data_IF_134052702708
#
_entry.id   IF_134052702708
#
_cell.length_a   1.000
_cell.length_b   1.000
_cell.length_c   1.000
_cell.angle_alpha   90.00
_cell.angle_beta   90.00
_cell.angle_gamma   90.00
#
_symmetry.space_group_name_H-M   'P 1'
#
loop_
_entity.id
_entity.type
_entity.pdbx_description
1 polymer ?
#
# COMPACT_ATOMS: atom_id res chain seq x y z
N UNK A 1 -24.56 5.13 -45.67
CA UNK A 1 -25.77 5.18 -45.09
C UNK A 1 -26.14 3.76 -44.36
N UNK A 2 -26.97 2.87 -45.30
CA UNK A 2 -27.72 1.80 -44.58
C UNK A 2 -27.11 1.13 -43.26
N UNK A 3 -25.57 0.92 -44.01
CA UNK A 3 -24.56 0.02 -42.67
C UNK A 3 -24.73 1.00 -41.04
N UNK A 4 -25.00 2.28 -41.64
CA UNK A 4 -24.52 2.95 -39.84
C UNK A 4 -26.04 2.68 -39.41
N UNK A 5 -27.17 2.87 -40.29
CA UNK A 5 -28.63 3.34 -39.77
C UNK A 5 -28.87 1.54 -38.88
N UNK A 6 -28.52 0.55 -39.50
CA UNK A 6 -28.38 -1.02 -39.19
C UNK A 6 -27.78 -1.27 -38.10
N UNK A 7 -26.37 -0.45 -37.88
CA UNK A 7 -25.40 -0.62 -36.53
C UNK A 7 -26.53 0.64 -35.25
N UNK A 8 -27.11 1.23 -36.04
CA UNK A 8 -27.87 2.04 -34.83
C UNK A 8 -29.07 1.35 -34.81
N UNK A 9 -29.61 0.54 -34.88
CA UNK A 9 -30.73 -0.10 -34.61
C UNK A 9 -30.26 -1.01 -33.42
N UNK A 10 -28.71 -1.67 -33.41
CA UNK A 10 -28.76 -2.25 -32.00
C UNK A 10 -28.45 -1.29 -31.02
N UNK A 11 -28.24 -0.18 -30.99
CA UNK A 11 -28.08 0.42 -29.93
C UNK A 11 -29.54 0.97 -29.29
N UNK A 12 -30.13 0.58 -28.14
CA UNK A 12 -30.80 0.81 -27.16
C UNK A 12 -30.89 2.73 -26.48
N UNK A 13 -31.57 3.48 -26.90
CA UNK A 13 -31.53 4.74 -26.48
C UNK A 13 -32.44 5.03 -25.13
N UNK A 14 -33.14 3.89 -25.20
CA UNK A 14 -34.04 4.21 -23.63
C UNK A 14 -33.92 3.47 -22.86
N UNK A 15 -32.75 3.84 -22.13
CA UNK A 15 -32.31 2.56 -21.04
C UNK A 15 -32.80 3.04 -19.34
N UNK A 16 -33.42 4.16 -19.35
CA UNK A 16 -33.98 4.71 -18.22
C UNK A 16 -35.39 4.31 -17.90
N UNK A 17 -35.13 2.95 -16.83
CA UNK A 17 -36.64 3.25 -16.27
C UNK A 17 -36.61 3.30 -14.67
N UNK A 18 -37.74 4.49 -14.51
CA UNK A 18 -37.82 4.69 -13.28
C UNK A 18 -38.62 3.77 -12.13
N UNK A 19 -38.26 3.81 -10.86
CA UNK A 19 -38.83 2.78 -10.08
C UNK A 19 -39.24 3.97 -8.60
N UNK A 20 -40.93 3.60 -7.93
CA UNK A 20 -41.15 4.51 -7.22
C UNK A 20 -40.34 3.82 -5.41
N UNK A 21 -40.40 2.30 -5.30
CA UNK A 21 -39.64 1.47 -4.19
C UNK A 21 -38.26 1.32 -4.62
N UNK A 22 -37.69 1.32 -3.66
CA UNK A 22 -36.08 0.85 -4.23
C UNK A 22 -35.95 -0.92 -4.31
N UNK A 23 -36.75 -1.37 -3.33
CA UNK A 23 -36.82 -2.99 -2.99
C UNK A 23 -36.96 -3.74 -4.48
N UNK A 24 -38.30 -2.64 -5.60
CA UNK A 24 -38.61 -3.63 -6.28
C UNK A 24 -37.18 -2.91 -7.41
N UNK A 25 -37.06 -2.21 -7.39
CA UNK A 25 -36.03 -1.45 -8.21
C UNK A 25 -34.48 -2.51 -8.29
N UNK A 26 -34.24 -3.27 -6.57
CA UNK A 26 -32.66 -3.90 -6.32
C UNK A 26 -33.35 -5.86 -7.53
N UNK A 27 -34.50 -6.04 -6.80
CA UNK A 27 -34.99 -7.27 -7.56
C UNK A 27 -34.83 -7.75 -8.70
N UNK A 28 -35.24 -6.31 -9.68
CA UNK A 28 -35.07 -6.05 -11.34
C UNK A 28 -33.64 -5.62 -11.56
N UNK A 29 -32.87 -5.19 -10.83
CA UNK A 29 -31.41 -5.00 -11.33
C UNK A 29 -30.69 -6.07 -10.88
N UNK A 30 -31.45 -7.32 -9.96
CA UNK A 30 -30.57 -8.67 -9.95
C UNK A 30 -30.97 -9.10 -11.07
N UNK A 31 -32.56 -9.21 -11.70
CA UNK A 31 -33.04 -10.25 -12.79
C UNK A 31 -31.70 -9.87 -14.15
N UNK A 32 -32.00 -8.02 -14.31
CA UNK A 32 -31.06 -7.76 -15.41
C UNK A 32 -29.27 -7.99 -15.29
N UNK A 33 -28.79 -7.73 -13.95
CA UNK A 33 -27.84 -8.37 -13.74
C UNK A 33 -27.03 -9.88 -14.58
N UNK A 34 -27.85 -10.82 -13.86
CA UNK A 34 -28.28 -12.18 -15.02
C UNK A 34 -28.00 -12.07 -16.15
N UNK A 35 -28.87 -11.32 -16.95
CA UNK A 35 -29.01 -10.94 -18.13
C UNK A 35 -28.09 -10.30 -18.66
N UNK A 36 -27.21 -9.89 -18.02
CA UNK A 36 -26.03 -8.97 -18.76
C UNK A 36 -26.35 -7.53 -19.45
N UNK A 37 -27.82 -6.86 -19.04
CA UNK A 37 -28.37 -5.52 -19.30
C UNK A 37 -28.58 -4.66 -18.32
N UNK A 38 -27.75 -5.30 -16.84
CA UNK A 38 -27.41 -3.85 -16.07
C UNK A 38 -26.54 -3.26 -16.17
N UNK A 39 -26.80 -1.59 -16.39
CA UNK A 39 -25.94 -0.81 -16.31
C UNK A 39 -25.16 -0.54 -14.64
N UNK A 40 -26.33 0.43 -14.63
CA UNK A 40 -26.65 0.69 -12.98
C UNK A 40 -27.72 0.73 -12.20
N UNK A 41 -28.00 1.05 -11.06
CA UNK A 41 -29.36 0.99 -10.40
C UNK A 41 -28.89 2.48 -9.55
N UNK A 42 -29.05 3.94 -9.60
CA UNK A 42 -29.22 5.24 -8.62
C UNK A 42 -30.31 4.91 -8.27
N UNK A 43 -29.77 5.15 -7.05
CA UNK A 43 -30.94 5.70 -5.69
C UNK A 43 -30.98 6.95 -5.09
N UNK A 44 -31.89 7.47 -5.26
CA UNK A 44 -31.62 8.94 -4.37
C UNK A 44 -32.56 8.64 -3.02
N UNK A 45 -31.59 9.19 -1.74
CA UNK A 45 -32.28 9.07 -0.44
C UNK A 45 -33.26 10.54 -0.33
N UNK A 46 -34.66 10.63 -0.54
CA UNK A 46 -35.70 11.08 -0.14
C UNK A 46 -35.08 12.62 -0.91
N UNK A 47 -35.79 12.55 -2.38
CA UNK A 47 -35.09 13.94 -3.28
C UNK A 47 -36.19 15.00 -3.40
N UNK A 48 -36.94 14.81 -2.33
CA UNK A 48 -38.17 16.12 -2.76
C UNK A 48 -39.15 15.32 -3.83
N UNK A 49 -40.32 16.11 -3.78
CA UNK A 49 -41.21 15.19 -4.70
C UNK A 49 -41.36 16.50 -5.99
N UNK A 50 -41.66 17.86 -5.77
CA UNK A 50 -41.78 18.81 -7.06
C UNK A 50 -40.76 19.58 -7.21
N UNK A 51 -39.99 20.00 -6.39
CA UNK A 51 -38.47 20.05 -6.29
C UNK A 51 -36.96 19.86 -5.55
N UNK A 52 -36.06 19.40 -5.96
CA UNK A 52 -35.06 18.79 -5.89
C UNK A 52 -34.44 19.76 -4.51
N UNK A 53 -34.57 18.81 -3.51
CA UNK A 53 -33.38 19.50 -2.27
C UNK A 53 -32.13 20.32 -2.41
N UNK A 54 -32.03 21.26 -1.71
CA UNK A 54 -30.58 21.51 -2.09
C UNK A 54 -29.31 20.59 -1.55
N UNK A 55 -29.36 20.41 -0.69
CA UNK A 55 -28.76 18.81 -0.59
C UNK A 55 -29.08 17.65 -0.98
N UNK A 56 -28.78 16.63 -1.61
CA UNK A 56 -29.17 15.11 -2.60
C UNK A 56 -28.23 14.56 -2.01
N UNK A 57 -28.46 13.45 -1.50
CA UNK A 57 -27.75 12.29 -1.36
C UNK A 57 -28.21 10.97 -2.24
N UNK A 58 -27.49 10.38 -3.19
CA UNK A 58 -27.66 10.01 -4.22
C UNK A 58 -26.19 8.77 -4.24
N UNK A 59 -27.45 7.11 -4.14
CA UNK A 59 -26.22 6.30 -4.29
C UNK A 59 -25.66 5.40 -5.83
N UNK A 60 -24.90 5.13 -6.12
CA UNK A 60 -24.59 4.34 -7.13
C UNK A 60 -24.31 2.84 -7.35
N UNK A 61 -25.31 2.28 -7.52
CA UNK A 61 -24.93 0.93 -7.38
C UNK A 61 -24.52 -0.25 -8.72
N UNK A 62 -23.48 -0.41 -8.95
CA UNK A 62 -23.28 -1.43 -10.08
C UNK A 62 -22.75 -3.09 -9.70
N UNK A 63 -22.70 -3.63 -10.92
CA UNK A 63 -21.79 -5.32 -10.08
C UNK A 63 -20.14 -5.35 -9.70
N UNK A 64 -20.51 -5.61 -8.56
CA UNK A 64 -18.99 -5.88 -7.78
C UNK A 64 -18.43 -6.53 -8.98
N UNK A 65 -18.38 -6.98 -10.27
CA UNK A 65 -16.91 -7.27 -11.55
C UNK A 65 -17.13 -6.15 -11.95
N UNK A 66 -17.67 -5.30 -12.20
CA UNK A 66 -17.45 -3.99 -13.21
C UNK A 66 -16.55 -3.21 -12.37
N UNK A 67 -17.03 -2.97 -11.30
CA UNK A 67 -16.57 -1.79 -9.85
C UNK A 67 -15.37 -2.68 -9.15
N UNK A 68 -14.59 -2.32 -8.99
CA UNK A 68 -13.86 -2.66 -7.83
C UNK A 68 -13.80 -2.95 -6.66
N UNK A 69 -13.20 -3.79 -5.45
CA UNK A 69 -13.56 -3.44 -4.07
C UNK A 69 -13.37 -1.90 -3.32
N UNK A 70 -14.62 -2.11 -2.11
CA UNK A 70 -14.61 -0.42 -1.67
C UNK A 70 -13.25 -0.50 -0.98
N UNK A 71 -12.30 -1.13 -0.60
CA UNK A 71 -11.40 -0.98 -0.19
C UNK A 71 -10.35 0.23 -0.39
N UNK A 72 -10.37 0.98 0.31
CA UNK A 72 -9.60 2.88 -0.11
C UNK A 72 -8.19 2.75 -0.66
N UNK A 73 -7.34 1.69 0.37
CA UNK A 73 -5.47 1.06 0.08
C UNK A 73 -5.41 -0.12 -0.14
N UNK A 74 -4.49 -0.46 -1.07
CA UNK A 74 -4.10 -1.24 -0.79
C UNK A 74 -3.56 -2.37 0.09
N UNK A 75 -3.89 -3.22 0.39
CA UNK A 75 -3.34 -3.86 1.52
C UNK A 75 -1.72 -4.09 1.75
N UNK A 76 -0.67 -3.88 0.54
CA UNK A 76 0.23 -4.15 0.59
C UNK A 76 0.93 -3.07 -0.64
N UNK A 77 1.93 -2.08 0.17
CA UNK A 77 2.16 -1.33 -0.71
C UNK A 77 2.82 -1.51 -2.23
N UNK A 78 2.92 -0.97 -3.24
CA UNK A 78 3.40 -1.73 -3.95
C UNK A 78 3.92 -0.10 -5.21
N UNK A 79 5.36 -0.06 -5.21
CA UNK A 79 5.54 1.24 -6.26
C UNK A 79 5.21 0.84 -7.60
N UNK A 80 4.40 0.67 -7.85
CA UNK A 80 3.87 0.46 -9.79
C UNK A 80 2.74 1.70 -9.31
N UNK A 81 2.54 1.98 -11.11
CA UNK A 81 1.67 3.12 -10.93
C UNK A 81 0.66 2.19 -11.39
N UNK A 82 -0.69 2.53 -10.79
CA UNK A 82 -2.14 1.64 -11.02
C UNK A 82 -2.44 2.36 -12.46
N UNK A 83 -1.72 1.65 -13.76
CA UNK A 83 -2.18 2.06 -14.65
C UNK A 83 -3.43 1.31 -15.91
N UNK A 84 -3.28 -0.35 -15.27
CA UNK A 84 -3.97 -1.64 -15.77
C UNK A 84 -5.54 -0.78 -16.13
N UNK A 85 -5.79 -0.79 -17.62
CA UNK A 85 -7.38 -0.36 -17.56
C UNK A 85 -8.06 -1.52 -16.89
N UNK A 86 -8.50 -2.48 -17.44
CA UNK A 86 -8.96 -3.60 -16.77
C UNK A 86 -8.85 -3.73 -15.26
N UNK A 87 -7.91 -3.34 -14.69
CA UNK A 87 -7.82 -4.44 -13.06
C UNK A 87 -7.75 -2.89 -12.04
N UNK A 88 -7.25 -1.45 -12.09
CA UNK A 88 -6.78 -0.43 -11.51
C UNK A 88 -7.62 0.59 -12.10
N UNK A 89 -8.05 0.71 -13.48
CA UNK A 89 -9.16 1.74 -13.77
C UNK A 89 -10.26 1.33 -13.98
N UNK A 90 -10.91 0.90 -12.60
CA UNK A 90 -12.07 -0.35 -13.24
C UNK A 90 -13.60 0.91 -12.95
N UNK A 91 -13.30 2.55 -12.78
CA UNK A 91 -13.99 2.90 -12.77
C UNK A 91 -14.43 4.09 -14.06
N UNK A 92 -13.70 4.25 -14.15
CA UNK A 92 -13.06 4.74 -15.81
C UNK A 92 -13.68 3.71 -16.64
N UNK A 93 -13.31 2.52 -16.79
CA UNK A 93 -13.31 1.29 -17.86
C UNK A 93 -14.34 0.80 -17.67
N UNK A 94 -15.22 0.73 -16.62
CA UNK A 94 -16.58 0.79 -16.89
C UNK A 94 -17.93 1.24 -16.40
N UNK A 95 -17.19 2.62 -16.48
CA UNK A 95 -17.95 3.99 -16.95
C UNK A 95 -18.72 4.26 -15.69
N UNK A 96 -18.29 3.84 -14.41
CA UNK A 96 -18.89 4.49 -13.06
C UNK A 96 -18.43 6.34 -13.64
N UNK A 97 -17.46 6.39 -13.10
CA UNK A 97 -17.03 8.34 -13.03
C UNK A 97 -18.13 8.63 -14.41
N UNK A 98 -17.98 7.64 -15.60
CA UNK A 98 -19.23 8.73 -16.69
C UNK A 98 -20.50 9.16 -16.00
N UNK A 99 -20.76 7.72 -15.43
CA UNK A 99 -22.56 7.79 -14.94
C UNK A 99 -22.19 8.61 -13.75
N UNK A 100 -21.23 8.74 -13.20
CA UNK A 100 -21.13 9.93 -11.87
C UNK A 100 -21.36 11.68 -12.62
N UNK A 101 -20.43 11.41 -13.64
CA UNK A 101 -20.59 12.99 -14.56
C UNK A 101 -21.56 13.25 -14.68
N UNK A 102 -22.29 12.70 -15.58
CA UNK A 102 -23.89 12.51 -16.21
C UNK A 102 -25.23 12.66 -15.33
N UNK A 103 -24.81 12.15 -13.80
CA UNK A 103 -25.90 12.69 -12.73
C UNK A 103 -25.51 13.52 -12.18
N UNK A 104 -24.41 14.11 -11.89
CA UNK A 104 -24.12 15.07 -11.07
C UNK A 104 -24.03 16.33 -12.15
N UNK A 105 -24.10 16.36 -13.37
CA UNK A 105 -24.03 17.31 -14.57
C UNK A 105 -25.84 18.15 -14.28
N UNK A 106 -26.70 16.60 -14.65
CA UNK A 106 -28.10 16.83 -14.38
C UNK A 106 -28.57 17.52 -13.33
N UNK A 107 -27.86 17.10 -12.28
CA UNK A 107 -28.65 18.02 -10.87
C UNK A 107 -27.95 19.05 -10.75
N UNK A 108 -26.95 19.52 -10.99
CA UNK A 108 -26.22 20.51 -11.06
C UNK A 108 -27.15 21.62 -12.09
N UNK A 109 -27.52 21.06 -13.14
CA UNK A 109 -28.62 21.81 -14.28
C UNK A 109 -29.70 22.11 -13.33
N UNK A 110 -30.27 21.22 -12.84
CA UNK A 110 -31.89 21.39 -12.49
C UNK A 110 -31.80 22.52 -10.72
N UNK A 111 -30.62 22.55 -10.19
CA UNK A 111 -30.45 23.41 -9.02
C UNK A 111 -30.00 24.59 -9.95
N UNK A 112 -29.34 25.01 -10.71
CA UNK A 112 -28.61 26.52 -11.49
C UNK A 112 -29.63 27.01 -12.37
N UNK A 113 -30.30 26.21 -12.94
CA UNK A 113 -31.24 26.38 -14.39
C UNK A 113 -29.98 26.92 -15.16
N UNK A 114 -28.97 26.27 -15.59
CA UNK A 114 -28.04 26.73 -16.55
C UNK A 114 -28.12 25.80 -17.39
N UNK A 115 -28.49 25.93 -18.78
CA UNK A 115 -28.24 24.96 -19.94
C UNK A 115 -27.28 24.58 -20.18
N UNK A 116 -25.81 25.01 -20.01
CA UNK A 116 -24.22 24.54 -20.32
C UNK A 116 -23.36 24.07 -19.17
N UNK A 117 -23.08 23.04 -18.53
CA UNK A 117 -21.99 22.86 -17.81
C UNK A 117 -20.83 23.21 -18.14
N UNK A 118 -20.12 23.32 -17.97
CA UNK A 118 -18.30 22.98 -18.27
C UNK A 118 -18.08 21.64 -17.99
N UNK A 119 -17.51 21.06 -19.10
CA UNK A 119 -16.65 19.67 -19.30
C UNK A 119 -15.64 19.18 -18.31
N UNK A 120 -15.58 17.96 -17.91
CA UNK A 120 -14.71 17.90 -17.04
C UNK A 120 -13.82 16.68 -17.71
N UNK A 121 -12.65 16.60 -17.48
CA UNK A 121 -11.24 15.74 -17.77
C UNK A 121 -10.63 15.26 -16.70
N UNK A 122 -10.61 13.84 -17.06
CA UNK A 122 -9.94 12.92 -15.78
C UNK A 122 -8.36 12.71 -16.56
N UNK A 123 -7.46 13.18 -15.45
CA UNK A 123 -6.08 12.84 -15.87
C UNK A 123 -5.61 12.19 -15.02
N UNK A 124 -4.88 11.52 -14.89
CA UNK A 124 -4.34 10.57 -13.60
C UNK A 124 -2.73 11.22 -13.97
N UNK A 125 -2.27 11.38 -12.77
CA UNK A 125 -0.68 12.46 -12.16
C UNK A 125 0.26 11.44 -12.88
N UNK A 126 1.72 11.85 -13.34
CA UNK A 126 2.23 11.33 -14.05
C UNK A 126 3.21 10.59 -13.04
N UNK A 127 3.61 9.03 -13.54
CA UNK A 127 4.37 8.44 -12.47
C UNK A 127 5.61 8.60 -13.21
N UNK A 128 6.82 8.73 -11.48
CA UNK A 128 8.24 8.48 -12.26
C UNK A 128 8.64 7.62 -13.07
N UNK A 129 9.27 7.21 -14.02
CA UNK A 129 10.36 6.14 -14.86
C UNK A 129 10.65 5.47 -13.52
N UNK A 130 9.76 4.27 -13.65
CA UNK A 130 10.38 2.68 -12.88
C UNK A 130 10.67 1.83 -13.68
N UNK A 131 11.23 0.60 -13.22
CA UNK A 131 11.53 -0.21 -13.80
C UNK A 131 10.64 -2.02 -13.13
N UNK A 132 10.20 -2.28 -13.88
CA UNK A 132 9.32 -3.25 -13.14
C UNK A 132 10.02 -4.80 -13.36
N UNK A 133 10.36 -5.19 -12.23
CA UNK A 133 10.86 -6.45 -11.81
C UNK A 133 10.00 -7.31 -11.06
N UNK A 134 9.35 -8.31 -11.80
CA UNK A 134 8.33 -9.32 -11.56
C UNK A 134 9.06 -10.04 -10.65
N UNK A 135 10.12 -10.74 -11.30
CA UNK A 135 10.88 -11.54 -10.52
C UNK A 135 11.07 -11.50 -9.00
N UNK A 136 11.95 -10.08 -8.78
CA UNK A 136 12.17 -9.43 -7.38
C UNK A 136 11.35 -9.38 -6.76
N UNK A 137 10.04 -8.79 -7.20
CA UNK A 137 8.79 -8.99 -6.69
C UNK A 137 8.22 -10.17 -5.99
N UNK A 138 8.36 -11.23 -6.84
CA UNK A 138 7.97 -12.74 -6.33
C UNK A 138 8.98 -13.10 -5.66
N UNK A 139 10.30 -13.10 -5.71
CA UNK A 139 11.30 -13.63 -4.98
C UNK A 139 11.90 -12.89 -3.49
N UNK A 140 11.06 -11.70 -3.53
CA UNK A 140 12.07 -10.71 -2.25
C UNK A 140 11.49 -11.69 -0.87
N UNK A 141 10.06 -11.89 -1.08
CA UNK A 141 9.39 -12.43 -0.10
C UNK A 141 9.06 -13.91 0.30
N UNK A 142 9.76 -15.03 -0.96
CA UNK A 142 10.35 -15.87 -0.56
C UNK A 142 11.79 -16.32 -0.46
N UNK A 143 12.46 -15.07 -0.52
CA UNK A 143 14.10 -15.24 -0.13
C UNK A 143 14.63 -16.49 0.94
N UNK A 144 13.73 -15.67 1.89
CA UNK A 144 14.37 -15.88 3.13
C UNK A 144 14.28 -17.77 3.54
N UNK A 145 12.67 -18.08 3.12
CA UNK A 145 12.61 -19.68 2.72
C UNK A 145 13.39 -20.25 2.20
N UNK A 146 14.18 -20.17 0.74
CA UNK A 146 15.10 -20.29 0.05
C UNK A 146 16.45 -20.74 1.02
N UNK A 147 16.57 -19.98 1.67
CA UNK A 147 18.00 -19.94 2.64
C UNK A 147 17.80 -21.05 3.91
N UNK A 148 16.47 -20.91 4.50
CA UNK A 148 16.26 -21.73 5.77
C UNK A 148 16.47 -23.29 4.88
N UNK A 149 15.84 -23.24 3.42
CA UNK A 149 15.96 -24.74 3.16
C UNK A 149 17.12 -25.09 2.65
N UNK A 150 18.22 -24.35 2.24
CA UNK A 150 19.50 -24.40 1.93
C UNK A 150 20.31 -25.07 3.38
N UNK A 151 20.04 -24.59 4.43
CA UNK A 151 21.20 -25.20 5.49
C UNK A 151 20.51 -25.93 6.11
N UNK A 152 19.31 -26.67 6.55
CA UNK A 152 18.22 -27.40 7.04
C UNK A 152 19.23 -28.64 7.39
N UNK A 153 19.84 -29.04 5.92
CA UNK A 153 20.59 -30.20 6.37
C UNK A 153 22.11 -30.16 7.02
N UNK A 154 22.68 -29.02 7.14
CA UNK A 154 23.86 -28.81 7.44
C UNK A 154 23.41 -28.48 9.05
N UNK A 155 22.27 -27.79 9.50
CA UNK A 155 21.53 -27.26 10.48
C UNK A 155 21.63 -29.14 11.13
N UNK A 156 20.82 -30.33 10.53
CA UNK A 156 20.62 -31.35 11.39
C UNK A 156 21.87 -32.03 11.44
N UNK A 157 23.05 -32.07 10.84
CA UNK A 157 23.77 -33.18 10.71
C UNK A 157 24.62 -32.22 12.01
N UNK A 158 25.23 -31.10 11.92
CA UNK A 158 25.71 -30.44 13.02
C UNK A 158 25.18 -30.54 14.44
N UNK A 159 23.96 -30.81 14.76
CA UNK A 159 23.33 -31.19 16.10
C UNK A 159 23.72 -32.62 16.29
N UNK A 160 23.88 -33.65 14.87
CA UNK A 160 23.53 -35.02 14.77
C UNK A 160 24.94 -35.33 15.68
N UNK A 161 26.01 -34.62 14.98
CA UNK A 161 27.50 -35.06 15.51
C UNK A 161 27.78 -34.73 16.98
N UNK A 162 27.09 -33.43 17.55
CA UNK A 162 27.13 -33.25 18.93
C UNK A 162 26.65 -34.24 20.09
N UNK A 163 25.48 -34.20 19.57
CA UNK A 163 24.55 -35.18 20.31
C UNK A 163 25.43 -36.51 20.00
N UNK A 164 25.94 -37.35 19.19
CA UNK A 164 26.36 -38.58 18.75
C UNK A 164 27.62 -38.08 19.82
N UNK A 165 28.55 -37.71 19.59
CA UNK A 165 29.71 -37.13 20.86
C UNK A 165 29.26 -37.52 22.13
N UNK A 166 27.82 -36.69 22.85
CA UNK A 166 27.11 -36.54 23.31
C UNK A 166 27.04 -38.31 24.20
N UNK A 167 26.62 -39.00 23.19
CA UNK A 167 25.90 -40.17 23.42
C UNK A 167 26.78 -40.88 23.66
N UNK A 168 28.19 -41.24 23.38
CA UNK A 168 29.37 -42.28 23.19
C UNK A 168 30.10 -41.77 24.61
N UNK A 169 29.93 -40.55 25.25
CA UNK A 169 30.63 -39.99 26.50
C UNK A 169 31.42 -39.84 25.99
N UNK A 170 32.43 -39.17 24.82
CA UNK A 170 33.93 -38.78 24.25
C UNK A 170 33.93 -37.56 24.80
N UNK A 171 32.92 -36.78 24.82
CA UNK A 171 33.02 -34.99 25.41
C UNK A 171 33.53 -35.28 27.08
N UNK A 172 33.26 -36.43 28.03
CA UNK A 172 33.36 -36.59 29.26
C UNK A 172 34.65 -36.91 29.72
N UNK A 173 34.72 -38.42 28.67
CA UNK A 173 37.05 -38.35 28.80
C UNK A 173 37.74 -37.56 28.15
N UNK A 174 37.08 -36.59 27.05
CA UNK A 174 38.20 -35.53 26.99
C UNK A 174 38.37 -34.87 27.83
N UNK A 175 37.05 -34.49 29.21
CA UNK A 175 37.35 -33.61 30.66
C UNK A 175 38.13 -33.87 31.25
N UNK A 176 38.10 -35.80 31.07
CA UNK A 176 39.31 -36.18 32.06
C UNK A 176 40.42 -36.15 31.71
N UNK A 177 40.88 -36.52 30.78
CA UNK A 177 42.14 -35.82 29.73
C UNK A 177 42.86 -34.47 30.16
N UNK A 178 41.79 -33.48 30.67
CA UNK A 178 42.55 -32.36 31.03
C UNK A 178 42.13 -31.38 30.09
N UNK A 179 41.25 -31.41 28.90
CA UNK A 179 40.51 -30.37 28.75
C UNK A 179 39.26 -29.55 29.24
N UNK A 180 39.01 -28.56 28.97
CA UNK A 180 37.99 -27.41 29.37
C UNK A 180 37.03 -27.47 28.19
N UNK A 181 35.73 -27.10 28.73
CA UNK A 181 34.48 -27.45 27.99
C UNK A 181 34.47 -26.12 26.97
N UNK A 182 35.43 -24.91 27.28
CA UNK A 182 35.41 -23.90 26.24
C UNK A 182 35.61 -24.15 25.14
N UNK A 183 37.21 -25.45 24.91
CA UNK A 183 37.58 -25.77 24.00
C UNK A 183 37.31 -26.53 22.81
N UNK A 184 36.05 -27.46 23.65
CA UNK A 184 35.11 -28.23 22.87
C UNK A 184 34.33 -27.52 21.88
N UNK A 185 33.30 -26.40 22.72
CA UNK A 185 32.55 -25.76 21.61
C UNK A 185 33.22 -24.68 20.97
N UNK A 186 34.64 -24.40 21.16
CA UNK A 186 35.35 -23.65 20.11
C UNK A 186 35.82 -24.61 19.38
N UNK A 187 35.85 -25.81 19.63
CA UNK A 187 36.12 -26.91 18.33
C UNK A 187 35.17 -27.21 17.38
N UNK A 188 33.72 -27.33 17.76
CA UNK A 188 32.62 -27.61 16.95
C UNK A 188 32.48 -26.31 16.29
N UNK A 189 32.33 -25.21 16.97
CA UNK A 189 32.02 -24.03 16.35
C UNK A 189 32.90 -23.93 14.68
N UNK A 190 34.47 -24.30 15.16
CA UNK A 190 35.44 -23.90 14.15
C UNK A 190 35.13 -24.84 13.04
N UNK A 191 34.82 -26.48 13.05
CA UNK A 191 34.78 -27.54 12.22
C UNK A 191 33.31 -27.35 11.42
N UNK A 192 32.19 -26.35 11.90
CA UNK A 192 31.10 -26.48 11.52
C UNK A 192 31.07 -25.27 10.81
N UNK A 193 31.96 -24.07 11.74
CA UNK A 193 31.89 -22.56 10.38
C UNK A 193 33.20 -22.60 9.03
N UNK A 194 33.84 -23.69 8.99
CA UNK A 194 34.35 -24.01 7.73
C UNK A 194 33.30 -24.88 7.21
N UNK A 195 32.62 -25.91 7.20
CA UNK A 195 32.11 -26.06 6.13
C UNK A 195 31.13 -25.13 5.86
N UNK A 196 30.52 -24.45 6.48
CA UNK A 196 29.33 -23.32 6.55
C UNK A 196 29.91 -22.25 5.20
N UNK A 197 31.32 -21.89 5.56
CA UNK A 197 31.77 -20.56 4.92
C UNK A 197 31.90 -20.88 3.70
N UNK A 198 32.00 -22.54 3.19
CA UNK A 198 32.69 -23.02 1.61
C UNK A 198 30.88 -22.79 1.23
N UNK A 199 30.03 -23.32 1.57
CA UNK A 199 28.41 -23.16 1.03
C UNK A 199 28.11 -21.20 1.02
N UNK A 200 28.83 -20.72 1.69
CA UNK A 200 28.11 -19.43 2.02
C UNK A 200 28.69 -18.71 0.63
N UNK A 201 30.35 -19.09 0.14
CA UNK A 201 31.23 -18.72 -1.31
C UNK A 201 30.31 -19.33 -1.77
N UNK A 202 30.31 -20.02 -2.18
CA UNK A 202 29.00 -21.00 -3.67
C UNK A 202 28.04 -20.40 -3.85
N UNK A 203 27.07 -20.21 -2.58
CA UNK A 203 25.87 -19.13 -3.26
C UNK A 203 26.16 -17.83 -3.23
N UNK A 204 27.09 -17.30 -2.65
CA UNK A 204 27.61 -15.92 -3.01
C UNK A 204 28.06 -15.93 -4.25
N UNK A 205 28.70 -16.50 -5.18
CA UNK A 205 28.78 -16.29 -6.49
C UNK A 205 27.99 -16.73 -7.30
N UNK A 206 26.92 -17.68 -7.09
CA UNK A 206 25.79 -18.37 -7.86
C UNK A 206 24.79 -16.77 -7.87
N UNK A 207 24.35 -16.23 -6.79
CA UNK A 207 23.97 -15.08 -6.97
C UNK A 207 24.31 -13.12 -7.36
N UNK A 208 25.44 -13.34 -7.47
CA UNK A 208 26.26 -12.54 -8.34
C UNK A 208 26.33 -12.88 -9.98
N UNK A 209 26.68 -14.14 -9.67
CA UNK A 209 27.31 -14.51 -11.25
C UNK A 209 25.83 -15.21 -11.93
N UNK A 210 24.89 -15.43 -11.15
CA UNK A 210 23.63 -15.86 -11.77
C UNK A 210 22.24 -14.29 -12.01
N UNK A 211 23.38 -12.97 -11.89
CA UNK A 211 22.38 -12.09 -12.13
C UNK A 211 21.35 -11.44 -11.22
N UNK A 212 21.10 -12.34 -9.99
CA UNK A 212 19.97 -12.32 -9.29
C UNK A 212 19.93 -10.87 -8.36
N UNK A 213 21.13 -10.62 -7.83
CA UNK A 213 21.01 -9.20 -7.00
C UNK A 213 21.97 -8.43 -8.22
N UNK A 214 22.25 -7.83 -9.32
CA UNK A 214 22.91 -7.35 -10.11
C UNK A 214 23.64 -6.20 -9.13
N UNK A 215 23.15 -5.04 -8.35
CA UNK A 215 23.19 -3.72 -8.16
C UNK A 215 24.15 -3.87 -7.04
N UNK A 216 24.28 -5.47 -5.95
CA UNK A 216 24.96 -5.05 -5.15
C UNK A 216 26.39 -5.61 -5.16
N UNK A 217 27.24 -4.87 -3.98
CA UNK A 217 28.88 -4.99 -3.84
C UNK A 217 28.32 -6.84 -3.27
N UNK A 218 29.35 -7.63 -4.34
CA UNK A 218 29.57 -9.38 -3.81
C UNK A 218 29.59 -9.30 -2.03
N UNK A 219 31.04 -8.32 -1.66
CA UNK A 219 31.20 -8.71 -0.10
C UNK A 219 30.24 -8.50 0.61
N UNK A 220 29.80 -7.74 0.41
CA UNK A 220 28.49 -7.50 1.19
C UNK A 220 27.52 -8.55 1.52
N UNK A 221 27.14 -9.13 0.40
CA UNK A 221 26.24 -10.31 0.35
C UNK A 221 26.72 -11.43 0.77
N UNK A 222 28.21 -11.46 0.83
CA UNK A 222 29.41 -12.76 1.44
C UNK A 222 28.99 -12.45 2.83
N UNK A 223 29.42 -11.01 3.57
CA UNK A 223 28.94 -10.91 5.33
C UNK A 223 28.14 -11.41 5.50
N UNK A 224 26.98 -11.07 4.58
CA UNK A 224 25.26 -11.51 5.33
C UNK A 224 25.04 -12.76 5.41
N UNK A 225 25.60 -12.85 4.31
CA UNK A 225 25.38 -14.88 4.45
C UNK A 225 26.53 -15.24 5.75
N UNK A 226 27.33 -14.95 5.94
CA UNK A 226 28.29 -15.50 6.99
C UNK A 226 27.72 -15.31 7.91
N UNK A 227 27.35 -13.98 8.64
CA UNK A 227 26.61 -13.81 9.51
C UNK A 227 25.10 -14.62 9.74
N UNK A 228 24.50 -15.04 8.89
CA UNK A 228 23.54 -16.16 8.84
C UNK A 228 24.23 -17.35 9.06
N UNK A 229 24.80 -17.78 8.85
CA UNK A 229 26.15 -19.18 8.97
C UNK A 229 25.86 -19.30 10.62
N UNK A 230 26.63 -17.94 11.36
CA UNK A 230 26.96 -18.41 12.81
C UNK A 230 25.84 -17.88 13.41
N UNK A 231 24.47 -17.32 13.13
CA UNK A 231 23.16 -17.44 13.64
C UNK A 231 22.66 -18.77 13.75
N UNK A 232 22.71 -19.54 12.56
CA UNK A 232 22.36 -20.77 12.07
C UNK A 232 23.48 -21.98 13.16
N UNK A 233 24.20 -22.03 13.02
CA UNK A 233 25.45 -22.21 13.92
C UNK A 233 24.81 -22.50 15.32
N UNK A 234 25.17 -20.91 15.77
CA UNK A 234 24.70 -21.20 17.26
C UNK A 234 23.46 -21.30 17.78
N UNK A 235 22.00 -21.06 16.78
CA UNK A 235 20.77 -22.41 16.91
C UNK A 235 21.10 -23.27 17.78
N UNK A 236 21.87 -23.97 16.26
CA UNK A 236 22.22 -25.68 16.50
C UNK A 236 22.77 -26.14 17.32
N UNK A 237 23.63 -24.92 18.34
CA UNK A 237 24.34 -25.35 19.95
C UNK A 237 23.41 -25.48 20.84
N UNK A 238 22.08 -24.40 20.60
CA UNK A 238 21.04 -24.09 21.65
C UNK A 238 20.48 -25.67 21.91
N UNK A 239 19.86 -26.19 20.64
CA UNK A 239 18.83 -27.32 20.47
C UNK A 239 19.41 -28.27 20.61
N UNK A 240 21.38 -28.68 20.27
CA UNK A 240 21.63 -30.07 20.74
C UNK A 240 21.81 -30.39 21.76
N UNK A 241 21.57 -29.32 23.04
CA UNK A 241 21.96 -29.95 24.74
C UNK A 241 20.54 -30.06 24.82
N UNK A 242 19.13 -30.27 24.05
CA UNK A 242 18.36 -31.13 24.67
C UNK A 242 17.72 -32.40 24.33
N UNK A 243 18.49 -33.10 23.76
CA UNK A 243 18.66 -34.15 23.11
C UNK A 243 20.06 -35.17 23.33
N UNK A 244 19.60 -36.32 23.87
CA UNK A 244 20.18 -36.93 24.27
C UNK A 244 20.90 -38.55 22.93
N UNK A 245 20.20 -38.57 22.39
CA UNK A 245 20.26 -39.51 20.87
C UNK A 245 20.49 -39.02 19.93
N UNK A 246 21.16 -39.70 19.12
CA UNK A 246 21.98 -38.63 17.88
C UNK A 246 20.96 -39.27 16.70
N UNK A 247 20.41 -39.93 16.30
CA UNK A 247 19.36 -40.41 15.44
C UNK A 247 17.93 -39.34 15.61
N UNK A 248 17.49 -39.00 16.95
CA UNK A 248 16.33 -38.43 17.14
C UNK A 248 16.69 -37.04 16.70
N UNK A 249 17.69 -36.47 17.48
CA UNK A 249 18.41 -35.23 17.06
C UNK A 249 18.61 -34.78 15.60
N UNK A 250 19.28 -35.62 14.70
CA UNK A 250 19.33 -35.39 13.20
C UNK A 250 18.05 -35.24 12.39
N UNK A 251 16.70 -36.03 13.17
CA UNK A 251 15.18 -35.94 12.35
C UNK A 251 14.85 -34.69 12.99
N UNK A 252 14.64 -34.05 14.45
CA UNK A 252 14.61 -33.31 14.89
C UNK A 252 14.85 -31.94 14.75
N UNK A 253 15.94 -31.92 14.49
CA UNK A 253 16.88 -30.67 14.50
C UNK A 253 16.59 -29.91 13.52
N UNK A 254 16.02 -30.59 12.26
CA UNK A 254 15.49 -29.94 10.50
C UNK A 254 14.14 -29.46 10.91
N UNK A 255 13.34 -30.14 11.39
CA UNK A 255 12.10 -29.83 11.87
C UNK A 255 12.30 -28.93 12.67
N UNK A 256 12.86 -28.79 13.68
CA UNK A 256 12.90 -27.40 14.69
C UNK A 256 13.16 -26.25 14.18
N UNK A 257 14.57 -26.49 12.87
CA UNK A 257 15.12 -25.61 12.57
C UNK A 257 14.05 -24.43 11.57
N UNK A 258 13.10 -25.45 10.69
CA UNK A 258 12.60 -24.85 9.61
C UNK A 258 10.80 -24.30 10.93
N UNK A 259 10.58 -25.12 12.00
CA UNK A 259 9.54 -24.95 12.94
C UNK A 259 9.84 -22.96 13.41
N UNK A 260 11.01 -22.73 14.01
CA UNK A 260 11.46 -21.43 14.23
C UNK A 260 10.97 -20.47 13.29
N UNK A 261 11.48 -20.64 12.33
CA UNK A 261 11.32 -20.32 10.76
C UNK A 261 9.53 -19.42 10.85
N UNK A 262 8.62 -20.27 10.48
CA UNK A 262 7.30 -20.10 10.60
C UNK A 262 6.64 -18.85 11.29
N UNK A 263 6.76 -18.47 12.44
CA UNK A 263 6.05 -17.74 12.87
C UNK A 263 6.55 -16.36 12.27
N UNK A 264 7.57 -16.06 11.47
CA UNK A 264 8.22 -14.82 10.75
C UNK A 264 7.21 -14.52 9.42
N UNK A 265 6.41 -15.40 8.75
CA UNK A 265 5.81 -15.46 8.00
C UNK A 265 4.56 -14.68 8.22
N UNK A 266 3.60 -15.68 9.19
CA UNK A 266 2.46 -15.59 9.83
C UNK A 266 2.30 -14.10 10.30
N UNK A 267 3.80 -13.74 11.48
CA UNK A 267 3.27 -12.65 11.62
C UNK A 267 3.42 -11.16 10.48
N UNK A 268 3.99 -11.36 9.61
CA UNK A 268 4.33 -10.58 8.28
C UNK A 268 2.77 -10.22 7.84
N UNK A 269 1.90 -11.47 7.72
CA UNK A 269 0.24 -10.99 7.30
C UNK A 269 -0.62 -10.22 8.44
N UNK A 270 -0.06 -10.31 9.50
CA UNK A 270 -1.07 -9.55 10.77
C UNK A 270 -0.07 -8.07 10.54
N UNK A 271 0.72 -7.71 9.71
CA UNK A 271 1.44 -6.13 10.63
C UNK A 271 0.52 -5.46 11.30
N UNK A 272 -0.12 -5.13 10.17
CA UNK A 272 -1.78 -4.38 9.96
C UNK A 272 -2.52 -3.75 11.77
N UNK A 273 -1.98 -4.98 12.18
CA UNK A 273 -2.86 -5.21 13.61
C UNK A 273 -1.99 -4.81 14.77
N UNK A 274 -0.31 -5.39 14.64
CA UNK A 274 0.21 -5.48 15.81
C UNK A 274 0.49 -4.39 16.15
N UNK A 275 0.43 -4.63 17.88
CA UNK A 275 1.10 -2.90 18.01
C UNK A 275 2.42 -2.33 17.87
N UNK A 276 2.65 -0.92 17.61
CA UNK A 276 3.57 -0.29 17.02
C UNK A 276 4.56 -1.08 17.33
N UNK A 277 5.40 -1.03 18.85
CA UNK A 277 6.40 -1.64 18.99
C UNK A 277 7.11 -3.00 17.97
N UNK A 278 5.91 -3.81 18.28
CA UNK A 278 5.98 -5.46 17.53
C UNK A 278 6.47 -4.83 15.81
N UNK A 279 5.73 -3.76 15.34
CA UNK A 279 5.86 -3.59 14.05
C UNK A 279 6.98 -3.05 13.72
N UNK A 280 7.70 -2.39 14.68
CA UNK A 280 8.94 -1.55 14.35
C UNK A 280 10.00 -2.56 14.49
N UNK A 281 10.11 -3.84 15.30
CA UNK A 281 10.98 -4.91 15.64
C UNK A 281 10.80 -5.69 13.79
N UNK A 282 9.91 -5.84 13.12
CA UNK A 282 10.12 -6.77 12.11
C UNK A 282 10.22 -6.15 10.65
N UNK A 283 9.45 -5.10 10.47
CA UNK A 283 9.83 -4.16 9.58
C UNK A 283 11.19 -3.49 9.40
N UNK A 284 11.99 -3.71 8.19
CA UNK A 284 13.24 -2.98 7.83
C UNK A 284 12.56 -1.34 7.39
N UNK A 285 13.27 -0.78 8.14
CA UNK A 285 12.38 0.69 8.55
C UNK A 285 12.61 1.11 6.74
N UNK A 286 11.45 1.46 5.94
CA UNK A 286 11.20 1.71 5.23
C UNK A 286 11.19 3.17 5.35
N UNK A 287 12.32 3.74 4.41
CA UNK A 287 12.34 5.43 4.81
C UNK A 287 10.87 5.90 4.53
N UNK A 288 10.11 6.29 5.72
CA UNK A 288 9.41 7.48 6.00
C UNK A 288 10.12 8.44 5.67
N UNK A 289 11.07 8.73 4.97
CA UNK A 289 12.30 10.10 5.12
C UNK A 289 11.19 10.40 3.61
N UNK A 290 9.92 10.66 3.90
CA UNK A 290 9.47 11.98 3.81
C UNK A 290 9.86 12.43 5.08
N UNK A 291 10.72 13.15 5.57
CA UNK A 291 10.86 14.06 6.57
C UNK A 291 9.68 15.32 6.15
N UNK A 292 8.97 15.10 6.65
CA UNK A 292 7.82 16.28 7.65
C UNK A 292 8.84 16.81 8.35
N UNK A 293 9.30 17.98 7.41
CA UNK A 293 10.00 19.04 7.95
C UNK A 293 8.36 20.04 7.98
N UNK A 294 8.04 19.17 9.74
CA UNK A 294 6.88 19.86 10.66
C UNK A 294 7.84 21.02 11.18
N UNK A 295 8.48 21.93 10.31
CA UNK A 295 8.61 23.49 10.96
C UNK A 295 7.56 24.28 11.10
N UNK A 296 6.93 23.60 12.82
CA UNK A 296 6.45 24.65 13.63
C UNK A 296 7.47 25.07 13.94
N UNK A 297 7.61 26.21 13.07
CA UNK A 297 8.42 27.48 13.53
C UNK A 297 8.12 28.97 12.93
N UNK A 298 7.42 29.58 13.72
CA UNK A 298 6.67 30.72 12.64
C UNK A 298 8.15 31.64 12.22
N UNK A 299 8.20 31.32 11.04
CA UNK A 299 9.80 31.66 10.30
C UNK A 299 8.90 33.42 9.25
N UNK A 300 9.42 34.22 10.22
CA UNK A 300 9.51 35.65 9.67
C UNK A 300 9.91 36.23 8.24
N UNK A 301 9.61 35.19 7.34
CA UNK A 301 9.74 35.43 6.09
C UNK A 301 8.38 36.06 5.64
N UNK A 302 8.20 37.63 4.26
CA UNK A 302 6.95 38.14 3.83
C UNK A 302 6.07 36.86 3.53
N UNK A 303 4.62 36.80 3.95
CA UNK A 303 4.16 36.00 3.69
C UNK A 303 3.48 35.38 2.07
N UNK A 304 3.33 34.46 1.19
CA UNK A 304 3.56 34.53 -0.04
C UNK A 304 2.50 35.26 -0.35
N UNK A 305 2.40 35.98 -1.33
CA UNK A 305 1.61 37.19 -1.96
C UNK A 305 -0.23 36.17 -2.04
N UNK A 306 0.05 35.03 -2.39
CA UNK A 306 -1.00 33.94 -2.37
C UNK A 306 -1.87 33.92 -1.26
N UNK A 307 -1.30 33.33 0.36
CA UNK A 307 -1.55 33.56 1.26
C UNK A 307 -2.79 34.64 1.61
N UNK A 308 -2.40 35.97 1.08
CA UNK A 308 -2.60 37.47 1.43
C UNK A 308 -3.88 37.39 0.76
N UNK A 309 -3.82 37.03 -0.83
CA UNK A 309 -5.39 36.44 -1.25
C UNK A 309 -6.03 35.66 -0.64
N UNK A 310 -5.95 34.57 -0.42
CA UNK A 310 -6.60 33.50 0.12
C UNK A 310 -7.28 33.75 1.47
N UNK A 311 -6.36 34.27 2.61
CA UNK A 311 -6.67 34.91 3.69
C UNK A 311 -7.65 36.28 3.54
N UNK A 312 -8.09 37.31 2.26
CA UNK A 312 -8.88 38.27 1.87
C UNK A 312 -10.06 37.58 1.80
N UNK A 313 -10.50 36.69 1.25
CA UNK A 313 -11.51 36.22 1.21
C UNK A 313 -12.19 35.13 2.54
N UNK A 314 -10.93 34.50 2.97
CA UNK A 314 -11.59 33.64 3.88
C UNK A 314 -10.64 33.27 5.13
N UNK A 315 -10.73 34.41 6.05
CA UNK A 315 -9.47 34.62 6.88
C UNK A 315 -9.54 33.58 7.96
N UNK A 316 -10.13 32.62 8.05
CA UNK A 316 -9.97 31.32 8.18
C UNK A 316 -9.34 29.71 7.93
N UNK A 317 -8.73 30.50 6.73
CA UNK A 317 -8.12 29.21 6.35
C UNK A 317 -7.03 29.41 6.70
N UNK A 318 -6.37 27.96 6.79
CA UNK A 318 -5.22 27.69 7.40
C UNK A 318 -4.05 26.44 6.39
N UNK A 319 -2.79 27.08 6.32
CA UNK A 319 -1.47 26.30 6.07
C UNK A 319 -1.68 24.97 6.41
N UNK A 320 -2.07 23.97 5.67
CA UNK A 320 -1.88 22.35 6.20
C UNK A 320 -0.29 22.03 5.69
N UNK A 321 0.22 22.53 4.85
CA UNK A 321 1.45 21.79 4.20
C UNK A 321 1.96 22.20 3.32
N UNK A 322 2.99 22.59 3.44
CA UNK A 322 4.26 23.35 1.94
C UNK A 322 5.53 22.58 1.75
N UNK A 323 4.77 21.90 0.73
CA UNK A 323 6.03 20.58 -0.28
C UNK A 323 6.50 20.65 -1.30
N UNK A 324 7.52 21.39 -0.87
CA UNK A 324 8.36 22.24 -2.07
C UNK A 324 7.98 23.26 -3.09
N UNK A 325 7.55 23.39 -3.97
CA UNK A 325 6.67 24.24 -4.59
C UNK A 325 4.98 24.16 -4.46
N UNK A 326 4.62 23.55 -3.56
CA UNK A 326 3.36 23.11 -3.42
C UNK A 326 2.50 23.60 -2.23
N UNK A 327 1.71 24.44 -2.16
CA UNK A 327 1.04 24.97 -0.74
C UNK A 327 -0.06 24.49 -0.58
N UNK A 328 -0.81 23.62 0.70
CA UNK A 328 -2.04 23.18 0.70
C UNK A 328 -2.54 23.98 1.57
N UNK A 329 -4.16 24.27 1.77
CA UNK A 329 -4.88 24.85 2.31
C UNK A 329 -5.76 24.21 2.91
N UNK A 330 -6.55 24.35 4.41
CA UNK A 330 -7.61 23.90 4.56
C UNK A 330 -8.75 25.05 4.55
N UNK A 331 -9.96 24.59 3.95
CA UNK A 331 -10.83 25.43 3.78
C UNK A 331 -12.09 25.46 5.02
N UNK A 332 -12.51 26.18 5.31
CA UNK A 332 -13.68 26.32 6.85
C UNK A 332 -14.97 25.76 5.95
N UNK A 333 -15.44 24.24 6.74
CA UNK A 333 -17.36 24.38 5.64
C UNK A 333 -18.18 25.20 6.15
N UNK A 334 -18.35 26.38 7.14
CA UNK A 334 -18.85 27.29 7.18
C UNK A 334 -19.94 27.59 6.27
N UNK A 335 -21.51 27.52 5.92
CA UNK A 335 -22.21 28.32 5.06
C UNK A 335 -21.88 29.30 4.45
N UNK A 336 -21.69 30.30 5.65
CA UNK A 336 -21.36 31.70 5.11
C UNK A 336 -20.28 31.51 4.42
N UNK A 337 -19.06 31.12 4.74
CA UNK A 337 -17.45 30.52 3.33
C UNK A 337 -17.87 30.13 2.61
N UNK A 338 -18.89 29.42 2.00
CA UNK A 338 -19.59 28.89 1.13
C UNK A 338 -19.72 29.64 -0.41
N UNK A 339 -20.14 30.37 0.00
CA UNK A 339 -20.55 31.54 -1.05
C UNK A 339 -19.56 32.49 -1.45
N UNK A 340 -18.15 32.46 -0.56
CA UNK A 340 -16.60 33.37 -0.75
C UNK A 340 -16.03 32.34 -1.76
N UNK A 341 -16.21 30.87 -1.61
CA UNK A 341 -15.28 29.79 -2.68
C UNK A 341 -15.26 30.37 -4.16
N UNK A 342 -16.50 30.87 -4.54
CA UNK A 342 -16.62 31.43 -6.00
C UNK A 342 -15.61 32.47 -6.61
N UNK A 343 -15.79 33.25 -5.45
CA UNK A 343 -15.08 34.63 -5.85
C UNK A 343 -13.62 34.82 -5.40
N UNK A 344 -13.41 33.52 -4.88
CA UNK A 344 -11.78 33.88 -4.51
C UNK A 344 -10.93 32.72 -5.36
N UNK A 345 -11.85 31.76 -5.87
CA UNK A 345 -11.27 30.92 -7.30
C UNK A 345 -11.16 31.61 -8.22
N UNK A 346 -12.12 32.34 -8.67
CA UNK A 346 -12.55 33.67 -9.67
C UNK A 346 -11.20 34.50 -9.80
N UNK A 347 -10.97 34.71 -8.70
CA UNK A 347 -9.56 35.84 -8.52
C UNK A 347 -8.40 34.93 -8.25
N UNK A 348 -8.01 34.00 -7.75
CA UNK A 348 -7.16 32.74 -8.06
C UNK A 348 -7.20 33.17 -9.47
N UNK A 349 -7.98 32.44 -10.36
CA UNK A 349 -7.87 32.63 -11.91
C UNK A 349 -7.26 33.65 -12.69
N UNK A 350 -7.52 34.53 -12.49
CA UNK A 350 -7.48 35.96 -13.04
C UNK A 350 -6.20 36.53 -12.19
N UNK A 351 -5.62 36.24 -11.24
CA UNK A 351 -4.70 36.67 -10.80
C UNK A 351 -2.84 35.54 -10.71
N UNK A 352 -3.64 34.62 -11.55
CA UNK A 352 -2.85 33.10 -11.57
C UNK A 352 -1.12 33.69 -12.18
N UNK A 353 -1.34 34.25 -13.23
CA UNK A 353 0.08 35.10 -14.11
C UNK A 353 1.20 35.67 -12.81
N UNK A 354 0.44 36.53 -12.20
CA UNK A 354 0.69 37.77 -11.23
C UNK A 354 1.41 36.76 -9.91
N UNK A 355 0.48 35.77 -9.43
CA UNK A 355 0.67 35.03 -8.34
C UNK A 355 1.68 34.05 -8.67
N UNK A 356 2.45 33.75 -10.22
CA UNK A 356 3.09 32.57 -10.33
C UNK A 356 2.88 31.35 -10.17
N UNK A 357 1.10 30.86 -10.05
CA UNK A 357 0.80 29.65 -10.06
C UNK A 357 0.64 29.06 -11.38
N UNK A 358 1.17 28.09 -11.31
CA UNK A 358 1.69 26.70 -12.22
C UNK A 358 0.18 26.01 -12.14
N UNK A 359 -0.50 25.62 -11.22
CA UNK A 359 -1.73 25.08 -10.81
C UNK A 359 -2.29 25.05 -10.02
N UNK A 360 -3.64 25.02 -9.85
CA UNK A 360 -4.25 24.60 -8.36
C UNK A 360 -5.54 23.57 -8.39
N UNK A 361 -5.94 23.13 -7.55
CA UNK A 361 -6.88 22.27 -7.13
C UNK A 361 -7.38 21.63 -5.66
N UNK A 362 -8.56 21.63 -6.18
CA UNK A 362 -9.45 21.37 -4.98
C UNK A 362 -9.61 19.80 -4.90
N UNK A 363 -9.42 19.28 -3.49
CA UNK A 363 -9.26 17.92 -2.80
C UNK A 363 -10.63 17.87 -2.06
N UNK A 364 -11.48 17.15 -2.11
CA UNK A 364 -12.19 16.80 -0.65
C UNK A 364 -11.12 16.33 0.08
N UNK A 365 -11.15 15.66 1.39
CA UNK A 365 -10.22 15.11 1.91
C UNK A 365 -10.62 13.69 1.75
N UNK A 366 -9.87 13.01 1.52
CA UNK A 366 -10.27 11.31 0.87
C UNK A 366 -10.64 10.75 2.04
N UNK A 367 -11.02 9.61 2.16
CA UNK A 367 -11.16 8.65 3.22
C UNK A 367 -9.78 8.71 3.63
N UNK A 368 -8.97 8.23 3.19
CA UNK A 368 -7.44 7.88 3.12
C UNK A 368 -6.68 9.14 4.94
N UNK A 369 -7.03 10.30 4.05
CA UNK A 369 -6.63 11.09 5.61
C UNK A 369 -7.23 11.64 6.06
N UNK A 370 -8.53 10.90 6.12
CA UNK A 370 -10.06 11.40 7.40
C UNK A 370 -9.76 10.18 8.43
N UNK A 371 -8.33 9.19 8.27
CA UNK A 371 -8.19 8.35 9.22
C UNK A 371 -6.62 8.58 9.58
N UNK A 372 -6.05 9.50 8.71
CA UNK A 372 -4.96 9.95 9.95
C UNK A 372 -5.11 11.21 10.83
N UNK A 373 -6.24 11.97 9.90
CA UNK A 373 -7.14 13.01 10.93
C UNK A 373 -7.93 12.75 12.10
N UNK A 374 -8.45 11.15 12.05
CA UNK A 374 -8.71 10.68 13.12
C UNK A 374 -8.14 10.48 14.32
N UNK A 375 -6.83 10.53 14.31
CA UNK A 375 -5.55 10.33 15.59
C UNK A 375 -5.96 11.98 16.04
N UNK A 376 -6.69 12.70 15.73
CA UNK A 376 -6.25 14.16 16.15
C UNK A 376 -7.47 15.09 15.68
N UNK A 377 -8.73 14.99 15.83
CA UNK A 377 -9.85 15.62 16.19
C UNK A 377 -10.80 15.86 14.94
N UNK A 378 -11.83 15.25 15.28
CA UNK A 378 -13.19 15.57 14.30
C UNK A 378 -13.12 16.35 13.21
N UNK A 379 -13.59 16.41 12.21
CA UNK A 379 -13.97 17.25 11.18
C UNK A 379 -13.80 16.94 9.70
N UNK A 380 -14.81 16.78 8.52
CA UNK A 380 -13.89 16.74 7.46
C UNK A 380 -13.54 17.94 6.82
N UNK A 381 -12.88 18.18 6.19
CA UNK A 381 -11.90 19.36 5.85
C UNK A 381 -12.07 19.57 4.35
N UNK A 382 -11.87 20.52 3.58
CA UNK A 382 -12.06 20.78 2.19
C UNK A 382 -10.79 21.08 1.95
N UNK A 383 -9.72 20.79 0.74
CA UNK A 383 -8.16 20.93 1.04
C UNK A 383 -8.02 21.68 -0.23
N UNK A 384 -7.08 22.77 -0.68
CA UNK A 384 -6.77 23.26 -1.57
C UNK A 384 -5.47 23.39 -2.11
N UNK A 385 -4.82 22.97 -2.34
CA UNK A 385 -3.61 23.25 -3.18
C UNK A 385 -3.39 23.97 -4.23
N UNK A 386 -2.35 24.55 -3.88
CA UNK A 386 -1.56 25.57 -4.72
C UNK A 386 -0.11 24.86 -5.49
N UNK A 387 -0.45 24.86 -6.64
CA UNK A 387 1.63 24.69 -7.40
C UNK A 387 1.88 25.60 -8.15
#
# INVERSE_FOLDING_TARGET
MQYVVQLLQCIDFNKIVPYNDSATAENDAFLRMDNNTLWALINFTQPGYDKLKPTLTYSIRMSTALIGDTYISDRFYTLDPRSRPLYDLKYITFGFAYLQDMVEQSIIQEHTGRESTPGIVLQQFPYPCYIEDQFIKAVSKTFPLFMVLSWVFACSMICKSIVYEKQERLKEMMRVMGLSNGVHWTAWFIDSIVVMIITAVLLSLLLVYGHVIQHSNPVIIFIFLVSFCVATIAQSFLYSVLFDQANIAAASGGIIYFLLYLPYPFLSNWLNVLPPLVNYFITIPQDHNHTDHSSNQPSSDPEPDVTQLIRSFLPAANIHKISGSEVTYVLPQDPASMGAYVSLFESLSENRAKLGIDSYGISDTSLEEVIEFLYFISGSSQVVFVR
#
